data_IF_591631523782
#
_entry.id   IF_591631523782
#
_cell.length_a   1.000
_cell.length_b   1.000
_cell.length_c   1.000
_cell.angle_alpha   90.00
_cell.angle_beta   90.00
_cell.angle_gamma   90.00
#
_symmetry.space_group_name_H-M   'P 1'
#
loop_
_entity.id
_entity.type
_entity.pdbx_description
1 polymer ?
#
# COMPACT_ATOMS: atom_id res chain seq x y z
N UNK A 1 -8.35 2.73 -6.78
CA UNK A 1 -7.04 3.03 -6.82
C UNK A 1 -6.08 1.86 -7.46
N UNK A 2 -5.11 1.85 -7.54
CA UNK A 2 -4.52 1.01 -8.45
C UNK A 2 -2.24 1.62 -8.66
N UNK A 3 -1.62 1.11 -7.79
CA UNK A 3 -0.41 1.27 -7.65
C UNK A 3 0.44 0.16 -8.27
N UNK A 4 1.37 0.72 -9.59
CA UNK A 4 2.14 -0.02 -10.27
C UNK A 4 3.61 0.20 -9.83
N UNK A 5 4.41 -0.64 -9.47
CA UNK A 5 5.47 -0.93 -9.25
C UNK A 5 6.30 -1.27 -10.01
N UNK A 6 7.37 -0.61 -10.80
CA UNK A 6 8.29 -1.43 -11.90
C UNK A 6 9.72 -1.30 -11.45
N UNK A 7 10.37 -2.53 -11.39
CA UNK A 7 11.93 -2.69 -11.21
C UNK A 7 12.71 -3.13 -12.48
N UNK A 8 13.72 -2.35 -13.25
CA UNK A 8 14.90 -2.67 -13.95
C UNK A 8 15.54 -4.02 -13.63
N UNK A 9 15.32 -5.11 -14.38
CA UNK A 9 16.34 -5.89 -14.24
C UNK A 9 17.42 -6.02 -15.30
N UNK A 10 18.58 -6.58 -14.36
CA UNK A 10 20.26 -6.40 -15.49
C UNK A 10 19.45 -7.62 -16.43
N UNK A 11 18.97 -8.61 -16.04
CA UNK A 11 19.21 -9.95 -16.98
C UNK A 11 18.00 -9.78 -17.96
N UNK A 12 17.41 -9.11 -17.84
CA UNK A 12 15.60 -8.64 -19.09
C UNK A 12 15.70 -7.47 -19.74
N UNK A 13 15.21 -7.15 -20.95
CA UNK A 13 14.72 -6.25 -21.78
C UNK A 13 13.45 -5.92 -20.93
N UNK A 14 12.61 -6.25 -20.51
CA UNK A 14 11.12 -5.82 -19.63
C UNK A 14 11.60 -5.59 -18.28
N UNK A 15 11.19 -4.54 -18.11
CA UNK A 15 11.18 -4.35 -16.69
C UNK A 15 10.38 -5.27 -16.15
N UNK A 16 10.45 -5.80 -14.90
CA UNK A 16 9.31 -6.48 -13.84
C UNK A 16 8.43 -5.54 -13.35
N UNK A 17 6.80 -5.33 -13.89
CA UNK A 17 5.65 -5.15 -13.57
C UNK A 17 4.97 -5.62 -12.51
N UNK A 18 4.23 -4.74 -11.18
CA UNK A 18 3.59 -5.49 -10.14
C UNK A 18 2.10 -4.76 -10.15
N UNK A 19 1.45 -5.21 -9.99
CA UNK A 19 0.21 -4.43 -9.65
C UNK A 19 -0.60 -4.56 -8.21
N UNK A 20 -1.10 -3.22 -7.34
CA UNK A 20 -0.84 -3.56 -6.14
C UNK A 20 -2.50 -2.39 -5.82
N UNK A 21 -3.67 -3.39 -5.12
CA UNK A 21 -4.64 -2.61 -4.56
C UNK A 21 -4.44 -1.71 -2.72
N UNK A 22 -4.16 -0.91 -2.52
CA UNK A 22 -3.78 -0.27 -1.79
C UNK A 22 -5.35 0.03 -0.89
N UNK A 23 -5.66 -0.43 -0.04
CA UNK A 23 -6.81 0.26 0.77
C UNK A 23 -7.06 -0.10 2.41
N UNK A 24 -7.84 1.08 3.10
CA UNK A 24 -7.89 0.76 4.26
C UNK A 24 -8.66 -0.21 5.26
N UNK A 25 -7.88 -1.03 5.77
CA UNK A 25 -8.46 -2.02 6.79
C UNK A 25 -8.27 -2.26 7.91
N UNK A 26 -8.69 -3.04 8.75
CA UNK A 26 -8.27 -3.03 10.46
C UNK A 26 -7.48 -2.15 11.03
N UNK A 27 -7.63 -0.67 10.36
CA UNK A 27 -6.84 0.15 11.51
C UNK A 27 -5.80 0.15 10.66
N UNK A 28 -4.77 -0.18 9.35
CA UNK A 28 -4.29 -0.47 8.92
C UNK A 28 -4.24 -0.06 7.43
N UNK A 29 -3.13 -0.35 6.85
CA UNK A 29 -3.12 -0.36 5.05
C UNK A 29 -3.35 -2.08 5.05
N UNK A 30 -4.34 -2.46 3.93
CA UNK A 30 -4.11 -3.96 3.04
C UNK A 30 -3.39 -3.45 1.88
N UNK A 31 -2.69 -3.79 1.40
CA UNK A 31 -2.23 -4.33 0.01
C UNK A 31 -2.51 -5.40 -0.77
N UNK A 32 -2.74 -5.41 -1.67
CA UNK A 32 -3.27 -7.02 -2.21
C UNK A 32 -2.73 -6.96 -3.58
N UNK A 33 -1.71 -7.81 -4.07
CA UNK A 33 -1.40 -8.19 -5.23
C UNK A 33 -2.40 -8.87 -6.07
N UNK A 34 -2.67 -7.98 -7.39
CA UNK A 34 -3.87 -8.35 -8.23
C UNK A 34 -2.97 -9.44 -9.04
N UNK A 35 -2.12 -9.58 -9.46
CA UNK A 35 -2.29 -10.84 -10.15
C UNK A 35 -1.93 -12.77 -9.63
N UNK A 36 -1.79 -12.22 -8.01
CA UNK A 36 -2.26 -13.58 -7.34
C UNK A 36 -2.51 -13.75 -6.50
N UNK A 37 -3.80 -12.41 -6.29
CA UNK A 37 -4.90 -12.53 -4.93
C UNK A 37 -4.00 -12.52 -3.97
N UNK A 38 -2.83 -12.56 -3.46
CA UNK A 38 -2.04 -12.45 -2.13
C UNK A 38 -2.25 -11.27 -1.81
N UNK A 39 -2.60 -10.86 0.13
CA UNK A 39 -2.93 -9.57 0.38
C UNK A 39 -1.97 -9.99 1.58
N UNK A 40 -1.72 -8.84 1.93
CA UNK A 40 -0.49 -8.85 3.08
C UNK A 40 -1.17 -6.98 3.97
N UNK A 41 -1.51 -7.02 5.58
CA UNK A 41 -1.52 -5.78 6.30
C UNK A 41 0.11 -5.26 6.35
N UNK A 42 -0.17 -3.58 6.23
CA UNK A 42 1.51 -3.12 6.13
C UNK A 42 1.34 -2.81 7.95
N UNK A 43 2.31 -3.68 8.54
CA UNK A 43 2.54 -3.17 9.95
C UNK A 43 2.52 -1.23 10.03
N UNK A 44 1.95 -0.72 10.89
CA UNK A 44 1.89 0.42 11.80
C UNK A 44 2.10 0.57 13.38
N UNK A 45 2.44 1.38 13.63
CA UNK A 45 2.60 1.52 14.69
C UNK A 45 1.10 1.63 15.84
N UNK A 46 0.81 0.95 16.93
CA UNK A 46 -0.42 0.46 17.96
C UNK A 46 -1.32 1.75 18.09
N UNK A 47 -0.66 2.75 17.71
CA UNK A 47 -1.02 4.74 17.89
C UNK A 47 -1.92 4.66 17.14
N UNK A 48 -1.39 4.52 15.76
CA UNK A 48 -1.75 4.83 14.29
C UNK A 48 -2.71 4.30 13.95
N UNK A 49 -4.45 4.39 13.44
CA UNK A 49 -5.56 4.02 12.77
C UNK A 49 -5.34 4.95 11.55
N UNK A 50 -5.59 3.95 11.03
CA UNK A 50 -5.74 4.45 9.07
C UNK A 50 -7.63 4.13 9.05
N UNK A 51 -8.15 5.35 8.72
CA UNK A 51 -9.42 5.39 8.46
C UNK A 51 -9.90 5.18 7.05
N UNK A 52 -8.85 5.80 6.09
CA UNK A 52 -9.24 6.29 4.45
C UNK A 52 -7.84 6.08 4.25
N UNK A 53 -7.54 5.14 2.99
CA UNK A 53 -6.80 5.17 2.02
C UNK A 53 -7.15 5.87 0.08
N UNK A 54 -6.29 6.13 0.26
CA UNK A 54 -6.33 6.97 -1.53
C UNK A 54 -5.21 7.28 -2.18
N UNK A 55 -5.10 6.59 -3.45
CA UNK A 55 -4.11 6.85 -4.11
C UNK A 55 -4.29 8.37 -5.24
N UNK A 56 -3.54 9.06 -5.01
CA UNK A 56 -3.89 10.31 -6.03
C UNK A 56 -2.64 10.92 -6.21
N UNK A 57 -2.36 10.87 -7.62
CA UNK A 57 -1.22 11.65 -8.00
C UNK A 57 0.40 10.96 -8.12
N UNK A 58 -0.03 9.75 -8.03
CA UNK A 58 1.11 8.61 -7.88
C UNK A 58 1.76 8.71 -6.20
N UNK A 59 0.98 9.30 -5.39
CA UNK A 59 1.09 9.25 -3.57
C UNK A 59 -0.10 8.57 -3.38
N UNK A 60 -0.08 7.86 -1.91
CA UNK A 60 -0.83 6.71 -1.23
C UNK A 60 -1.18 7.76 -0.36
N UNK A 61 -2.37 8.52 -0.47
CA UNK A 61 -2.70 9.49 1.23
C UNK A 61 -3.71 8.75 1.95
N UNK A 62 -3.17 9.07 3.52
CA UNK A 62 -3.67 7.97 4.42
C UNK A 62 -4.53 9.11 5.27
N UNK A 63 -5.31 8.68 5.68
CA UNK A 63 -6.13 9.79 6.64
C UNK A 63 -6.52 8.54 8.01
N UNK A 64 -6.30 9.38 9.04
CA UNK A 64 -6.47 8.58 9.98
C UNK A 64 -7.03 9.12 11.39
N UNK A 65 -6.07 8.33 12.60
CA UNK A 65 -5.91 8.81 14.37
C UNK A 65 -4.60 8.36 14.47
N UNK A 66 -4.11 8.96 15.18
CA UNK A 66 -2.84 9.12 15.71
C UNK A 66 -2.93 9.26 17.36
N UNK A 67 -2.94 8.11 18.38
CA UNK A 67 -2.21 8.13 20.22
C UNK A 67 -1.31 8.83 20.30
N UNK A 68 -0.91 9.69 20.72
CA UNK A 68 -0.04 10.45 21.44
C UNK A 68 0.54 10.20 22.69
N UNK A 69 1.57 9.82 23.56
CA UNK A 69 1.23 9.33 25.06
C UNK A 69 2.44 10.91 25.39
N UNK A 70 2.15 10.90 26.28
CA UNK A 70 3.43 12.07 26.86
C UNK A 70 4.34 11.53 27.23
#
# INVERSE_FOLDING_TARGET
DLLELQAAVIATQDPVRARFRPQAAEGTIEITHLETGKSFLLPMDPGIHIQHAHLKAGQLILEGKATISP
#
